data_IF_487928470564
#
_entry.id   IF_487928470564
#
_cell.length_a   1.000
_cell.length_b   1.000
_cell.length_c   1.000
_cell.angle_alpha   90.00
_cell.angle_beta   90.00
_cell.angle_gamma   90.00
#
_symmetry.space_group_name_H-M   'P 1'
#
loop_
_entity.id
_entity.type
_entity.pdbx_description
1 polymer ?
#
# COMPACT_ATOMS: atom_id res chain seq x y z
N UNK A 1 37.85 21.03 -22.90
CA UNK A 1 37.59 20.59 -21.47
C UNK A 1 38.58 19.84 -20.42
N UNK A 2 38.96 20.62 -19.08
CA UNK A 2 39.99 19.73 -18.38
C UNK A 2 39.30 18.57 -18.01
N UNK A 3 40.44 17.39 -17.38
CA UNK A 3 40.10 15.97 -16.95
C UNK A 3 39.20 15.83 -16.15
N UNK A 4 39.17 16.98 -14.83
CA UNK A 4 38.41 16.62 -13.71
C UNK A 4 36.97 17.33 -14.35
N UNK A 5 36.55 17.72 -15.46
CA UNK A 5 35.39 18.36 -15.64
C UNK A 5 34.73 17.39 -16.18
N UNK A 6 35.43 16.37 -17.14
CA UNK A 6 34.69 15.19 -17.62
C UNK A 6 34.36 14.22 -16.57
N UNK A 7 35.01 13.79 -15.29
CA UNK A 7 34.80 13.14 -14.65
C UNK A 7 33.78 13.45 -13.99
N UNK A 8 33.77 14.71 -13.36
CA UNK A 8 32.73 15.51 -12.78
C UNK A 8 30.99 15.11 -13.17
N UNK A 9 31.37 15.48 -14.80
CA UNK A 9 29.79 15.59 -15.53
C UNK A 9 29.50 13.83 -15.62
N UNK A 10 30.55 12.92 -15.70
CA UNK A 10 30.27 10.94 -15.64
C UNK A 10 29.57 10.90 -14.43
N UNK A 11 29.93 11.13 -13.43
CA UNK A 11 29.68 11.08 -11.76
C UNK A 11 28.21 11.54 -11.77
N UNK A 12 28.01 13.05 -12.43
CA UNK A 12 26.37 13.38 -12.05
C UNK A 12 25.43 12.76 -13.28
N UNK A 13 25.67 12.54 -14.30
CA UNK A 13 25.43 11.49 -14.74
C UNK A 13 25.03 10.05 -14.40
N UNK A 14 25.66 9.55 -13.91
CA UNK A 14 25.31 8.58 -13.28
C UNK A 14 24.83 8.67 -11.92
N UNK A 15 24.48 9.42 -11.41
CA UNK A 15 23.87 9.24 -10.20
C UNK A 15 22.13 10.13 -10.56
N UNK A 16 22.26 10.58 -11.73
CA UNK A 16 20.87 10.91 -12.27
C UNK A 16 20.15 9.40 -12.70
N UNK A 17 20.52 9.01 -13.99
CA UNK A 17 20.28 7.67 -14.23
C UNK A 17 19.96 6.77 -13.14
N UNK A 18 20.77 6.45 -12.17
CA UNK A 18 20.63 5.77 -11.05
C UNK A 18 19.56 5.41 -10.28
N UNK A 19 19.37 7.40 -9.77
CA UNK A 19 18.23 7.77 -9.06
C UNK A 19 17.13 7.62 -9.85
N UNK A 20 16.81 7.80 -11.48
CA UNK A 20 15.74 7.98 -12.30
C UNK A 20 15.48 6.43 -12.23
N UNK A 21 16.39 5.72 -12.58
CA UNK A 21 16.14 4.22 -12.74
C UNK A 21 15.59 3.66 -11.21
N UNK A 22 15.85 3.98 -10.16
CA UNK A 22 15.68 3.48 -8.99
C UNK A 22 13.79 4.21 -8.90
N UNK A 23 13.48 5.28 -8.98
CA UNK A 23 12.13 5.86 -9.13
C UNK A 23 11.23 5.03 -9.68
N UNK A 24 11.75 4.61 -11.21
CA UNK A 24 10.78 3.79 -12.25
C UNK A 24 10.72 2.82 -11.37
N UNK A 25 12.18 2.12 -10.48
CA UNK A 25 11.84 0.90 -9.94
C UNK A 25 10.56 0.52 -9.36
N UNK A 26 10.09 1.00 -8.57
CA UNK A 26 9.26 1.32 -6.84
C UNK A 26 7.87 1.21 -7.86
N UNK A 27 7.99 2.04 -9.58
CA UNK A 27 6.76 2.19 -10.08
C UNK A 27 6.39 0.78 -10.35
N UNK A 28 7.23 0.23 -11.32
CA UNK A 28 6.70 -1.07 -12.31
C UNK A 28 6.81 -1.62 -11.63
N UNK A 29 7.29 -2.29 -10.09
CA UNK A 29 7.27 -3.08 -9.52
C UNK A 29 5.91 -3.44 -8.70
N UNK A 30 5.31 -2.32 -8.53
CA UNK A 30 4.07 -1.96 -8.08
C UNK A 30 2.86 -2.58 -8.69
N UNK A 31 3.06 -2.00 -10.45
CA UNK A 31 2.81 -2.07 -11.71
C UNK A 31 1.79 -3.53 -11.75
N UNK A 32 3.51 -4.31 -11.83
CA UNK A 32 3.44 -5.79 -12.15
C UNK A 32 3.06 -6.89 -11.22
N UNK A 33 2.79 -6.24 -9.65
CA UNK A 33 2.39 -6.98 -8.64
C UNK A 33 0.78 -8.05 -8.94
N UNK A 34 1.45 -9.22 -8.04
CA UNK A 34 0.50 -10.29 -8.72
C UNK A 34 -0.66 -10.15 -7.38
N UNK A 35 -1.76 -10.27 -7.66
CA UNK A 35 -3.07 -10.50 -7.07
C UNK A 35 -2.98 -11.65 -5.68
N UNK A 36 -3.39 -11.58 -4.96
CA UNK A 36 -2.98 -12.59 -3.66
C UNK A 36 -4.15 -13.68 -3.30
N UNK A 37 -5.37 -13.13 -3.06
CA UNK A 37 -6.51 -13.30 -2.36
C UNK A 37 -7.59 -12.94 -3.60
N UNK A 38 -8.58 -14.07 -2.93
CA UNK A 38 -9.64 -13.05 -3.48
C UNK A 38 -10.08 -11.76 -2.83
N UNK A 39 -10.93 -10.97 -4.02
CA UNK A 39 -11.46 -10.04 -2.90
C UNK A 39 -12.23 -10.24 -2.04
N UNK A 40 -12.20 -9.18 -1.20
CA UNK A 40 -12.92 -8.78 0.15
C UNK A 40 -14.27 -7.68 -0.08
N UNK A 41 -15.56 -8.12 -0.47
CA UNK A 41 -16.39 -6.89 -0.87
C UNK A 41 -17.33 -6.43 0.85
N UNK A 42 -16.72 -5.08 0.99
CA UNK A 42 -17.66 -4.70 2.14
C UNK A 42 -19.23 -5.28 2.83
N UNK A 43 -20.01 -5.17 3.87
CA UNK A 43 -20.88 -6.13 4.20
C UNK A 43 -21.89 -5.26 3.80
N UNK A 44 -22.12 -4.44 3.02
CA UNK A 44 -22.98 -2.87 2.42
C UNK A 44 -22.77 -2.99 1.18
N UNK A 45 -21.98 -3.82 0.40
CA UNK A 45 -21.51 -4.13 -1.35
C UNK A 45 -20.38 -2.82 -1.43
N UNK A 46 -20.30 -1.66 -0.37
CA UNK A 46 -20.11 0.12 -1.08
C UNK A 46 -18.40 -0.40 -1.67
N UNK A 47 -17.08 -1.29 -1.26
CA UNK A 47 -16.33 -1.20 -0.84
C UNK A 47 -15.48 -2.75 -1.54
N UNK A 48 -14.58 -2.56 -2.24
CA UNK A 48 -13.57 -4.12 -2.83
C UNK A 48 -12.28 -3.54 -2.16
N UNK A 49 -11.85 -4.59 -1.49
CA UNK A 49 -10.47 -4.84 -1.03
C UNK A 49 -9.68 -5.42 -1.75
N UNK A 50 -8.61 -5.46 -2.73
CA UNK A 50 -7.70 -6.60 -2.86
C UNK A 50 -6.34 -6.40 -2.12
N UNK A 51 -5.70 -7.41 -2.39
CA UNK A 51 -4.08 -7.56 -1.64
C UNK A 51 -3.46 -8.00 -2.77
N UNK A 52 -1.90 -7.54 -3.01
CA UNK A 52 -1.22 -7.81 -3.91
C UNK A 52 0.29 -8.40 -3.47
N UNK A 53 0.96 -8.75 -3.63
CA UNK A 53 2.57 -8.80 -4.27
C UNK A 53 3.56 -8.56 -4.72
N UNK A 54 4.40 -7.73 -4.07
CA UNK A 54 4.74 -6.25 -5.27
C UNK A 54 5.58 -7.60 -6.02
N UNK A 55 6.18 -7.24 -7.07
CA UNK A 55 6.97 -7.76 -7.61
C UNK A 55 8.14 -7.37 -7.83
N UNK A 56 9.07 -7.66 -7.01
CA UNK A 56 10.11 -7.21 -6.51
C UNK A 56 11.56 -7.92 -7.58
N UNK A 57 12.44 -7.15 -8.15
CA UNK A 57 13.33 -7.71 -9.09
C UNK A 57 14.65 -7.98 -8.08
N UNK A 58 15.09 -7.34 -6.88
CA UNK A 58 15.67 -7.59 -5.83
C UNK A 58 15.39 -8.15 -4.99
N UNK A 59 16.42 -9.16 -4.62
CA UNK A 59 15.82 -9.86 -2.88
C UNK A 59 15.26 -8.62 -1.76
N UNK A 60 14.60 -9.22 -1.22
CA UNK A 60 13.59 -8.73 -0.72
C UNK A 60 14.23 -7.46 0.45
N UNK A 61 15.53 -8.25 0.80
CA UNK A 61 16.33 -7.46 2.00
C UNK A 61 16.60 -5.77 1.47
N UNK A 62 16.20 -5.86 0.01
CA UNK A 62 16.53 -4.59 -0.46
C UNK A 62 16.06 -3.39 -0.64
N UNK A 63 14.51 -3.97 -0.34
CA UNK A 63 13.32 -3.09 -0.09
C UNK A 63 13.69 -2.46 1.37
N UNK A 64 13.13 -1.10 1.45
CA UNK A 64 12.58 -0.63 2.88
C UNK A 64 11.60 -0.98 3.46
N UNK A 65 11.27 -1.54 4.74
CA UNK A 65 9.99 -1.82 5.42
C UNK A 65 9.78 -0.74 5.93
N UNK A 66 8.38 -0.12 5.90
CA UNK A 66 7.57 0.85 6.40
C UNK A 66 7.14 0.39 7.21
N UNK A 67 6.90 1.65 8.74
CA UNK A 67 6.17 1.10 9.88
C UNK A 67 4.79 1.04 9.84
N UNK A 68 3.95 0.30 9.93
CA UNK A 68 2.34 0.40 9.88
C UNK A 68 2.25 1.14 10.37
N UNK A 69 2.65 2.21 11.79
CA UNK A 69 1.85 2.91 12.67
C UNK A 69 2.43 4.61 12.06
N UNK A 70 3.24 4.68 11.55
CA UNK A 70 4.68 5.69 10.58
C UNK A 70 5.15 5.89 12.00
N UNK A 71 5.29 5.81 13.34
CA UNK A 71 5.81 6.01 14.41
C UNK A 71 7.49 6.47 14.36
N UNK A 72 7.99 5.26 13.57
CA UNK A 72 9.60 4.83 13.21
C UNK A 72 9.52 4.83 11.92
N UNK A 73 10.97 5.56 11.48
CA UNK A 73 11.60 5.44 10.28
C UNK A 73 11.87 4.05 9.70
N UNK A 74 11.31 3.99 8.42
CA UNK A 74 11.54 2.91 7.34
C UNK A 74 12.78 1.99 7.58
N UNK A 75 12.83 0.60 7.78
CA UNK A 75 13.58 -0.07 8.44
C UNK A 75 15.04 -0.58 7.03
N UNK A 76 15.82 -0.16 7.21
CA UNK A 76 16.68 -0.82 6.26
C UNK A 76 16.72 -2.35 6.05
N UNK A 77 17.41 -2.70 4.69
CA UNK A 77 17.81 -4.29 4.93
C UNK A 77 16.95 -5.35 5.90
N UNK A 78 15.75 -5.23 6.22
CA UNK A 78 15.06 -5.91 6.53
C UNK A 78 14.69 -7.01 6.69
N UNK A 79 14.50 -8.10 7.35
CA UNK A 79 13.95 -9.41 6.54
C UNK A 79 12.34 -9.26 6.84
N UNK A 80 11.76 -9.83 5.71
CA UNK A 80 10.39 -9.69 5.05
C UNK A 80 9.77 -10.63 5.43
N UNK A 81 8.87 -11.00 6.08
CA UNK A 81 7.82 -12.09 6.23
C UNK A 81 6.76 -12.83 5.16
N UNK A 82 5.97 -11.37 4.85
CA UNK A 82 4.92 -11.71 3.53
C UNK A 82 4.50 -9.68 3.01
N UNK A 83 5.65 -9.39 2.05
CA UNK A 83 5.73 -8.56 1.66
C UNK A 83 4.29 -8.19 1.10
N UNK A 84 3.48 -7.17 0.98
CA UNK A 84 2.05 -6.96 0.52
C UNK A 84 1.64 -5.57 0.70
N UNK A 85 0.71 -5.01 -0.23
CA UNK A 85 -0.04 -4.36 -0.05
C UNK A 85 -1.28 -4.27 -0.30
N UNK A 86 -2.64 -2.97 -0.08
CA UNK A 86 -3.78 -3.18 -0.54
C UNK A 86 -3.91 -2.09 -1.39
N UNK A 87 -5.02 -2.17 -2.29
CA UNK A 87 -5.87 -1.14 -3.02
C UNK A 87 -7.43 -1.65 -2.56
N UNK A 88 -7.47 -0.27 -2.48
CA UNK A 88 -9.35 -0.21 -1.80
C UNK A 88 -9.81 0.39 -3.14
N UNK A 89 -11.06 -0.28 -3.79
CA UNK A 89 -11.77 0.48 -4.75
C UNK A 89 -13.10 0.66 -4.32
N UNK A 90 -14.19 1.60 -4.57
CA UNK A 90 -15.41 1.63 -4.87
C UNK A 90 -15.96 0.66 -5.81
N UNK A 91 -16.55 -0.29 -4.73
CA UNK A 91 -17.14 -1.74 -5.58
C UNK A 91 -18.17 -1.49 -6.58
N UNK A 92 -18.56 0.09 -6.39
CA UNK A 92 -19.81 0.36 -7.56
C UNK A 92 -19.90 1.25 -8.73
N UNK A 93 -18.40 1.48 -8.78
CA UNK A 93 -17.68 2.86 -10.23
C UNK A 93 -16.38 1.76 -10.47
N UNK A 94 -16.03 1.03 -9.53
CA UNK A 94 -14.87 0.60 -9.41
C UNK A 94 -13.72 1.15 -9.93
N UNK A 95 -13.74 2.37 -9.13
CA UNK A 95 -12.41 3.32 -9.11
C UNK A 95 -11.38 3.05 -8.13
N UNK A 96 -10.35 3.52 -7.65
CA UNK A 96 -9.26 2.96 -7.39
C UNK A 96 -9.77 4.05 -6.35
N UNK A 97 -10.22 4.07 -5.16
CA UNK A 97 -10.49 5.05 -3.90
C UNK A 97 -8.94 5.26 -3.37
N UNK A 98 -8.23 4.09 -3.26
CA UNK A 98 -6.54 4.36 -2.12
C UNK A 98 -5.65 3.13 -2.35
N UNK A 99 -4.37 3.56 -2.50
CA UNK A 99 -3.70 2.37 -2.29
C UNK A 99 -2.52 2.49 -1.50
N UNK A 100 -2.42 1.19 -0.78
CA UNK A 100 -1.10 1.78 0.94
C UNK A 100 -0.04 1.25 0.25
N UNK A 101 0.82 1.81 1.20
CA UNK A 101 2.77 1.19 1.11
C UNK A 101 2.79 -0.39 1.36
N UNK A 102 3.47 -0.77 0.86
CA UNK A 102 4.04 -1.85 1.09
C UNK A 102 4.71 -2.07 2.61
N UNK A 103 3.73 -3.16 3.31
CA UNK A 103 4.26 -3.54 4.02
C UNK A 103 4.13 -5.24 4.42
N UNK A 104 4.66 -5.38 5.90
CA UNK A 104 4.95 -6.91 6.08
C UNK A 104 3.56 -7.70 6.38
N UNK A 105 2.74 -8.33 5.81
CA UNK A 105 1.59 -8.73 5.50
C UNK A 105 1.48 -10.03 6.97
N UNK A 106 2.78 -10.45 7.35
CA UNK A 106 2.76 -11.27 8.49
C UNK A 106 2.93 -10.68 9.55
N UNK A 107 3.54 -9.31 9.82
CA UNK A 107 3.54 -9.04 11.17
C UNK A 107 2.24 -7.82 10.89
N UNK A 108 1.81 -6.97 9.96
CA UNK A 108 1.51 -6.08 9.92
C UNK A 108 -0.72 -6.50 9.46
N UNK A 109 -0.44 -7.11 8.78
CA UNK A 109 -1.73 -7.68 8.56
C UNK A 109 -2.61 -8.30 9.38
N UNK A 110 -4.25 -8.92 8.69
CA UNK A 110 -4.97 -9.54 9.84
C UNK A 110 -6.19 -9.43 8.71
N UNK A 111 -7.03 -9.24 9.82
CA UNK A 111 -8.74 -9.02 9.18
C UNK A 111 -8.95 -7.76 9.11
N UNK A 112 -10.08 -7.29 7.74
CA UNK A 112 -10.68 -6.61 7.52
C UNK A 112 -11.51 -5.80 8.35
N UNK A 113 -11.34 -4.96 8.26
CA UNK A 113 -12.16 -3.95 9.40
C UNK A 113 -12.51 -2.99 8.45
N UNK A 114 -14.38 -2.43 8.23
CA UNK A 114 -14.92 -1.86 7.11
C UNK A 114 -15.19 -0.53 8.18
N UNK A 115 -14.86 0.06 8.92
CA UNK A 115 -14.09 0.77 9.52
C UNK A 115 -15.50 1.36 10.95
N UNK A 116 -16.39 0.40 11.61
CA UNK A 116 -17.56 0.30 12.63
C UNK A 116 -16.87 0.81 13.54
N UNK A 117 -16.76 1.80 13.67
CA UNK A 117 -16.69 2.96 14.98
C UNK A 117 -15.31 3.55 14.85
N UNK A 118 -14.58 3.36 14.09
CA UNK A 118 -12.98 4.02 13.78
C UNK A 118 -13.66 4.41 12.86
N UNK A 119 -14.41 4.66 11.65
CA UNK A 119 -14.32 5.21 10.66
C UNK A 119 -13.15 5.15 9.73
N UNK A 120 -12.88 3.80 9.41
CA UNK A 120 -11.57 3.98 8.73
C UNK A 120 -11.38 2.58 8.16
N UNK A 121 -10.96 2.13 6.87
CA UNK A 121 -11.19 0.46 6.41
C UNK A 121 -9.66 0.03 6.36
N UNK A 122 -9.71 -0.86 7.23
CA UNK A 122 -8.24 -1.41 7.61
C UNK A 122 -7.98 -2.92 7.60
N UNK A 123 -7.33 -3.04 7.53
CA UNK A 123 -6.80 -4.57 7.52
C UNK A 123 -5.24 -4.66 8.61
N UNK A 124 -5.87 -5.69 9.87
CA UNK A 124 -4.96 -5.27 10.81
C UNK A 124 -4.46 -3.96 11.18
N UNK A 125 -3.30 -4.10 11.38
CA UNK A 125 -2.74 -2.60 11.81
C UNK A 125 -2.72 -1.13 10.58
N UNK A 126 -2.88 -2.01 9.35
CA UNK A 126 -2.68 -1.20 8.31
C UNK A 126 -4.13 -0.46 8.06
N UNK A 127 -3.89 1.00 7.74
CA UNK A 127 -5.22 1.95 7.65
C UNK A 127 -5.18 1.66 6.20
N UNK A 128 -6.19 1.69 5.27
CA UNK A 128 -6.31 1.79 3.69
C UNK A 128 -6.44 3.29 3.25
N UNK A 129 -8.08 3.42 3.96
CA UNK A 129 -8.65 4.34 3.72
C UNK A 129 -9.46 4.97 4.82
N UNK A 130 -9.46 6.35 5.07
CA UNK A 130 -10.94 6.56 5.54
C UNK A 130 -12.19 6.46 4.94
N UNK A 131 -13.61 6.24 5.32
CA UNK A 131 -14.74 5.66 4.95
C UNK A 131 -14.67 6.68 3.89
N UNK A 132 -15.40 6.72 3.05
CA UNK A 132 -16.47 7.52 2.33
C UNK A 132 -17.84 8.26 2.94
N UNK A 133 -18.20 9.09 3.21
CA UNK A 133 -19.31 9.69 3.44
C UNK A 133 -20.65 9.24 2.74
N UNK A 134 -20.52 8.04 1.72
CA UNK A 134 -21.69 7.76 1.66
C UNK A 134 -22.14 6.78 1.49
N UNK A 135 -20.69 5.71 1.91
CA UNK A 135 -20.27 4.51 2.29
C UNK A 135 -19.64 4.51 3.44
N UNK A 136 -20.79 4.53 4.42
CA UNK A 136 -20.97 4.61 5.87
C UNK A 136 -20.68 3.21 6.73
N UNK A 137 -19.87 2.29 6.33
CA UNK A 137 -19.91 0.66 7.63
C UNK A 137 -20.19 1.23 9.35
N UNK A 138 -20.36 2.62 9.12
CA UNK A 138 -20.81 3.47 10.76
C UNK A 138 -21.97 3.01 11.28
N UNK A 139 -23.05 1.94 10.74
CA UNK A 139 -24.21 1.67 11.40
C UNK A 139 -24.48 0.50 11.69
N UNK A 140 -23.94 0.21 12.76
CA UNK A 140 -24.56 -0.88 13.41
C UNK A 140 -25.72 -0.90 14.06
N UNK A 141 -26.35 0.33 14.56
CA UNK A 141 -27.68 1.36 15.17
C UNK A 141 -28.98 1.98 14.11
N UNK A 142 -29.22 1.66 13.19
CA UNK A 142 -30.48 1.34 12.40
C UNK A 142 -30.89 0.08 12.56
N UNK A 143 -31.41 -0.52 14.33
CA UNK A 143 -32.51 -0.94 14.21
C UNK A 143 -33.21 -0.12 14.43
N UNK A 144 -34.33 -0.03 12.93
CA UNK A 144 -35.60 0.09 12.88
C UNK A 144 -36.58 -0.35 14.19
N UNK A 145 -36.37 0.30 15.17
CA UNK A 145 -37.49 -0.33 16.58
C UNK A 145 -38.37 0.92 16.63
N UNK A 146 -39.38 1.06 15.70
CA UNK A 146 -40.65 2.13 16.02
C UNK A 146 -40.87 1.56 17.47
N UNK A 147 -41.65 2.38 18.32
CA UNK A 147 -42.88 2.94 17.74
C UNK A 147 -42.81 4.29 17.61
#
# INVERSE_FOLDING_TARGET
>A
MKPSSRRIAFFVAYITIAGGLWTASNWWERGWATRLATDSVSPDGCYRVQSFKPYWVLPDTFHRRSDPNEDQPAEWFPWWGYPGFYRLFDNRSGELISETDIYDLESAGGGLSWGQGSGYVMAGMIIIASNLPDCTGDNPGKTRGKP
#
